data_IF_242129945405
#
_entry.id   IF_242129945405
#
_cell.length_a   1.000
_cell.length_b   1.000
_cell.length_c   1.000
_cell.angle_alpha   90.00
_cell.angle_beta   90.00
_cell.angle_gamma   90.00
#
_symmetry.space_group_name_H-M   'P 1'
#
loop_
_entity.id
_entity.type
_entity.pdbx_description
1 polymer ?
#
# COMPACT_ATOMS: atom_id res chain seq x y z
N UNK A 1 -25.11 11.55 -6.51
CA UNK A 1 -24.08 11.89 -7.15
C UNK A 1 -23.66 11.62 -8.72
N UNK A 2 -22.89 12.58 -9.56
CA UNK A 2 -22.39 12.36 -10.82
C UNK A 2 -21.66 10.91 -10.92
N UNK A 3 -21.81 9.99 -11.88
CA UNK A 3 -20.40 9.06 -11.93
C UNK A 3 -19.02 9.51 -12.21
N UNK A 4 -18.89 10.79 -13.13
CA UNK A 4 -17.62 10.90 -13.35
C UNK A 4 -17.29 12.02 -11.75
N UNK A 5 -18.03 12.27 -10.96
CA UNK A 5 -17.39 12.93 -9.38
C UNK A 5 -17.33 12.62 -8.67
N UNK A 6 -17.76 10.82 -8.92
CA UNK A 6 -17.50 9.55 -7.99
C UNK A 6 -16.21 9.24 -8.61
N UNK A 7 -15.51 9.26 -10.06
CA UNK A 7 -14.38 8.94 -10.79
C UNK A 7 -13.80 9.89 -10.41
N UNK A 8 -13.33 11.06 -10.20
CA UNK A 8 -12.36 11.94 -9.81
C UNK A 8 -11.90 11.93 -8.25
N UNK A 9 -13.02 11.40 -7.82
CA UNK A 9 -12.58 11.29 -6.02
C UNK A 9 -12.15 10.06 -6.07
N UNK A 10 -12.52 9.07 -6.15
CA UNK A 10 -11.84 7.44 -6.29
C UNK A 10 -10.85 7.79 -7.23
N UNK A 11 -10.15 8.30 -8.37
CA UNK A 11 -9.06 8.87 -8.74
C UNK A 11 -8.15 9.41 -7.89
N UNK A 12 -8.72 10.55 -7.38
CA UNK A 12 -7.67 11.45 -6.34
C UNK A 12 -7.50 10.57 -5.38
N UNK A 13 -7.73 9.38 -4.89
CA UNK A 13 -7.87 8.96 -3.80
C UNK A 13 -6.73 7.83 -4.25
N UNK A 14 -6.56 6.91 -5.26
CA UNK A 14 -5.90 6.21 -5.47
C UNK A 14 -4.16 6.55 -6.13
N UNK A 15 -4.37 8.12 -6.83
CA UNK A 15 -3.69 8.49 -7.06
C UNK A 15 -2.43 9.08 -6.03
N UNK A 16 -3.07 9.57 -4.97
CA UNK A 16 -2.63 10.13 -3.61
C UNK A 16 -1.59 9.08 -2.53
N UNK A 17 -2.25 8.13 -3.07
CA UNK A 17 -1.78 6.25 -2.01
C UNK A 17 -1.91 5.39 -3.36
N UNK A 18 -0.34 5.79 -3.44
CA UNK A 18 0.41 4.28 -4.17
C UNK A 18 0.21 3.40 -3.83
N UNK A 19 -0.16 2.66 -2.71
CA UNK A 19 -0.17 1.45 -1.94
C UNK A 19 -1.35 1.39 -1.20
N UNK A 20 -2.75 0.68 -1.29
CA UNK A 20 -3.47 -0.30 -0.25
C UNK A 20 -4.25 0.45 0.71
N UNK A 21 -3.86 1.01 1.75
CA UNK A 21 -4.86 1.55 2.77
C UNK A 21 -4.47 2.69 2.90
N UNK A 22 -3.90 3.45 2.35
CA UNK A 22 -3.12 4.71 2.82
C UNK A 22 -4.13 6.14 2.26
N UNK A 23 -5.17 5.37 1.22
CA UNK A 23 -6.07 6.21 0.51
C UNK A 23 -7.29 6.13 1.59
N UNK A 24 -7.79 5.37 2.28
CA UNK A 24 -8.66 5.14 3.37
C UNK A 24 -9.00 6.32 4.02
N UNK A 25 -8.24 7.25 4.61
CA UNK A 25 -9.06 9.11 4.83
C UNK A 25 -9.12 9.43 4.05
N UNK A 26 -8.56 9.37 3.05
CA UNK A 26 -8.79 10.30 1.84
C UNK A 26 -10.39 9.68 1.27
N UNK A 27 -10.44 8.40 0.97
CA UNK A 27 -12.11 8.49 0.43
C UNK A 27 -13.05 8.60 1.82
N UNK A 28 -12.83 8.44 2.80
CA UNK A 28 -13.54 8.71 4.66
C UNK A 28 -13.92 10.22 4.17
N UNK A 29 -12.94 10.90 4.13
CA UNK A 29 -12.85 12.71 3.91
C UNK A 29 -13.85 12.87 2.59
N UNK A 30 -13.80 12.72 2.02
CA UNK A 30 -14.34 12.86 0.50
C UNK A 30 -15.93 12.46 0.67
N UNK A 31 -15.85 10.68 0.81
CA UNK A 31 -16.97 10.31 0.34
C UNK A 31 -18.01 10.26 1.77
N UNK A 32 -17.11 10.29 2.92
CA UNK A 32 -18.47 10.26 4.28
C UNK A 32 -18.55 11.24 4.86
N UNK A 33 -17.22 12.33 4.85
CA UNK A 33 -17.17 13.86 5.49
C UNK A 33 -18.14 14.87 4.84
N UNK A 34 -17.45 14.91 3.52
CA UNK A 34 -17.73 16.02 2.22
C UNK A 34 -18.97 16.13 1.67
N UNK A 35 -19.05 14.49 1.19
CA UNK A 35 -20.33 13.98 0.13
C UNK A 35 -21.44 13.72 0.50
N UNK A 36 -20.99 12.79 2.11
CA UNK A 36 -21.78 12.26 2.57
C UNK A 36 -22.80 11.16 2.04
N UNK A 37 -22.02 10.27 0.87
CA UNK A 37 -22.87 9.65 -0.15
C UNK A 37 -22.50 8.13 0.80
N UNK A 38 -21.32 8.05 1.58
CA UNK A 38 -21.67 6.84 2.09
C UNK A 38 -21.39 6.82 3.48
N UNK A 39 -21.85 5.60 4.49
CA UNK A 39 -21.65 6.27 6.03
C UNK A 39 -20.04 5.29 6.68
N UNK A 40 -19.63 5.47 7.66
CA UNK A 40 -18.41 4.83 8.58
C UNK A 40 -18.68 3.42 7.82
N UNK A 41 -19.59 2.36 8.50
CA UNK A 41 -20.01 1.16 8.39
C UNK A 41 -20.05 0.69 7.13
N UNK A 42 -20.66 1.27 6.16
CA UNK A 42 -20.22 1.23 4.47
C UNK A 42 -18.98 1.03 3.90
N UNK A 43 -17.93 2.01 4.22
CA UNK A 43 -16.92 2.32 4.11
C UNK A 43 -16.13 0.92 5.05
N UNK A 44 -15.92 0.78 5.44
CA UNK A 44 -15.74 -0.54 7.05
C UNK A 44 -15.82 -1.54 5.93
N UNK A 45 -17.64 -2.25 5.91
CA UNK A 45 -17.69 -2.91 5.05
C UNK A 45 -17.13 -3.44 3.58
N UNK A 46 -17.18 -2.09 2.93
CA UNK A 46 -16.33 -2.13 1.52
C UNK A 46 -14.84 -2.63 1.45
N UNK A 47 -13.87 -1.67 3.04
CA UNK A 47 -12.91 -2.40 2.92
C UNK A 47 -12.72 -4.05 3.53
N UNK A 48 -13.91 -4.36 4.10
CA UNK A 48 -13.39 -5.37 4.40
C UNK A 48 -13.62 -6.72 3.38
N UNK A 49 -14.76 -6.57 2.39
CA UNK A 49 -15.03 -6.72 0.84
C UNK A 49 -13.62 -7.16 0.28
N UNK A 50 -13.02 -5.52 0.09
CA UNK A 50 -12.20 -5.77 -1.02
C UNK A 50 -10.82 -6.89 -0.22
N UNK A 51 -10.71 -6.91 0.99
CA UNK A 51 -9.96 -7.83 1.57
C UNK A 51 -9.92 -9.13 1.53
N UNK A 52 -11.16 -9.81 1.62
CA UNK A 52 -11.57 -11.22 1.44
C UNK A 52 -11.90 -11.69 -0.24
N UNK A 53 -11.57 -10.89 -0.88
CA UNK A 53 -11.06 -10.93 -2.55
C UNK A 53 -9.90 -11.58 -2.94
N UNK A 54 -9.63 -12.50 -3.54
CA UNK A 54 -8.33 -12.63 -4.27
C UNK A 54 -7.50 -11.47 -4.92
N UNK A 55 -7.26 -10.70 -4.57
CA UNK A 55 -6.80 -9.48 -5.99
C UNK A 55 -5.83 -8.49 -4.82
N UNK A 56 -5.49 -7.71 -5.46
CA UNK A 56 -4.96 -6.28 -4.75
C UNK A 56 -5.36 -5.69 -4.00
N UNK A 57 -4.58 -5.13 -2.79
CA UNK A 57 -5.09 -4.37 -1.49
C UNK A 57 -6.17 -3.17 -1.76
N UNK A 58 -6.46 -2.88 -2.92
CA UNK A 58 -6.67 -1.41 -4.07
C UNK A 58 -8.60 -2.05 -3.92
N UNK A 59 -9.13 -3.20 -4.36
CA UNK A 59 -10.21 -3.71 -4.46
C UNK A 59 -11.60 -3.07 -3.48
N UNK A 60 -10.77 -2.46 -2.41
CA UNK A 60 -12.20 -1.90 -1.92
C UNK A 60 -12.31 -0.07 -2.48
N UNK A 61 -11.76 0.16 -3.00
CA UNK A 61 -12.08 0.96 -3.93
C UNK A 61 -13.00 1.06 -4.87
N UNK A 62 -13.53 -0.69 -5.62
CA UNK A 62 -13.88 -0.53 -6.40
C UNK A 62 -15.58 -1.05 -5.46
N UNK A 63 -15.04 -1.87 -4.16
CA UNK A 63 -16.68 -2.24 -3.37
C UNK A 63 -17.31 -0.95 -2.76
N UNK A 64 -16.09 0.42 -2.61
CA UNK A 64 -16.53 1.60 -2.11
C UNK A 64 -18.15 1.90 -3.71
N UNK A 65 -17.11 2.66 -4.22
CA UNK A 65 -17.92 2.44 -5.59
C UNK A 65 -19.33 1.78 -6.06
N UNK A 66 -19.07 0.28 -5.70
CA UNK A 66 -20.56 -0.12 -5.71
C UNK A 66 -21.37 0.42 -4.93
N UNK A 67 -21.41 0.79 -3.09
CA UNK A 67 -21.83 1.10 -2.37
C UNK A 67 -22.58 2.59 -3.00
N UNK A 68 -21.90 3.39 -3.63
CA UNK A 68 -22.53 4.83 -3.65
C UNK A 68 -23.12 4.34 -4.87
N UNK A 69 -23.22 3.56 -6.05
CA UNK A 69 -24.32 3.79 -7.60
C UNK A 69 -24.14 2.16 -7.72
N UNK A 70 -23.72 1.31 -6.88
CA UNK A 70 -24.31 0.01 -7.28
C UNK A 70 -23.21 -0.42 -8.60
N UNK A 71 -23.50 -1.14 -9.84
CA UNK A 71 -22.71 -1.94 -10.75
C UNK A 71 -22.26 -0.80 -11.37
N UNK A 72 -23.10 0.60 -11.54
CA UNK A 72 -22.40 1.66 -12.62
C UNK A 72 -20.75 1.99 -11.53
N UNK A 73 -20.90 2.12 -10.21
CA UNK A 73 -20.14 2.62 -9.24
C UNK A 73 -19.01 1.77 -9.62
N UNK A 74 -19.21 0.28 -9.36
CA UNK A 74 -18.25 -0.23 -9.38
C UNK A 74 -17.08 -0.68 -10.47
N UNK A 75 -18.11 -0.35 -11.95
CA UNK A 75 -16.94 -0.07 -12.80
C UNK A 75 -16.43 1.26 -12.76
N UNK A 76 -16.81 2.61 -12.26
CA UNK A 76 -16.02 3.69 -12.06
C UNK A 76 -14.78 3.47 -11.11
N UNK A 77 -15.10 2.58 -10.00
CA UNK A 77 -14.00 2.22 -9.17
C UNK A 77 -12.83 1.63 -9.12
N UNK A 78 -13.15 0.56 -10.52
CA UNK A 78 -12.57 -0.54 -11.04
C UNK A 78 -11.74 0.63 -12.15
N UNK A 79 -12.42 1.34 -13.01
CA UNK A 79 -11.69 2.21 -13.76
C UNK A 79 -10.95 3.16 -13.02
N UNK A 80 -10.81 4.05 -11.92
CA UNK A 80 -10.09 4.75 -11.01
C UNK A 80 -8.83 4.12 -10.24
N UNK A 81 -8.59 2.70 -10.11
CA UNK A 81 -7.53 2.24 -10.05
C UNK A 81 -6.62 1.59 -10.61
N UNK A 82 -7.33 1.04 -12.02
CA UNK A 82 -6.54 1.09 -13.16
C UNK A 82 -5.86 2.25 -13.83
N UNK A 83 -6.67 3.40 -13.76
CA UNK A 83 -6.01 4.58 -14.66
C UNK A 83 -4.55 4.84 -13.95
N UNK A 84 -3.96 5.36 -12.73
CA UNK A 84 -2.83 4.95 -12.61
C UNK A 84 -1.86 4.34 -12.81
N UNK A 85 -2.21 3.29 -12.85
CA UNK A 85 -1.24 2.00 -13.28
C UNK A 85 -0.96 2.25 -15.10
N UNK A 86 -1.93 2.53 -15.72
CA UNK A 86 -1.84 3.10 -17.02
C UNK A 86 -1.04 4.52 -17.04
N UNK A 87 -1.03 5.60 -16.48
CA UNK A 87 -0.55 6.30 -16.61
C UNK A 87 1.36 6.28 -16.32
N UNK A 88 1.36 5.05 -15.08
CA UNK A 88 2.79 4.74 -15.00
C UNK A 88 3.68 4.15 -15.73
N UNK A 89 2.79 3.10 -16.97
CA UNK A 89 2.96 2.64 -17.88
C UNK A 89 3.35 3.33 -19.54
N UNK A 90 2.60 4.27 -19.21
CA UNK A 90 3.16 5.57 -20.45
C UNK A 90 4.30 6.33 -20.22
N UNK A 91 4.44 6.68 -18.50
CA UNK A 91 5.46 7.42 -18.24
C UNK A 91 6.72 6.62 -18.39
N UNK A 92 6.62 5.37 -17.82
CA UNK A 92 7.94 4.48 -17.83
C UNK A 92 8.18 4.23 -19.24
N UNK A 93 7.32 4.07 -20.47
CA UNK A 93 7.27 3.92 -21.87
C UNK A 93 8.37 6.07 -22.35
N UNK A 94 8.09 6.34 -22.12
CA UNK A 94 8.26 7.97 -22.37
C UNK A 94 10.05 8.06 -21.66
N UNK A 95 10.14 7.81 -20.26
CA UNK A 95 11.06 8.02 -19.85
C UNK A 95 12.29 6.88 -20.06
N UNK A 96 11.94 5.55 -20.91
CA UNK A 96 12.43 4.59 -21.00
C UNK A 96 13.32 4.62 -22.64
N UNK A 97 12.51 5.57 -23.24
CA UNK A 97 13.00 6.57 -24.64
C UNK A 97 14.28 7.10 -24.21
N UNK A 98 14.52 7.78 -23.32
CA UNK A 98 15.22 9.21 -22.67
C UNK A 98 16.32 8.52 -21.59
N UNK A 99 16.22 7.28 -21.74
CA UNK A 99 17.25 6.83 -20.58
C UNK A 99 18.29 7.21 -20.69
N UNK A 100 19.11 7.27 -21.87
CA UNK A 100 20.28 7.49 -22.08
C UNK A 100 20.66 9.11 -22.10
N UNK A 101 19.45 10.10 -21.32
CA UNK A 101 20.15 11.32 -20.93
C UNK A 101 20.79 10.86 -19.32
N UNK A 102 21.98 11.88 -19.47
CA UNK A 102 22.64 11.60 -18.22
C UNK A 102 21.67 12.36 -17.13
N UNK A 103 20.98 13.42 -17.40
CA UNK A 103 20.09 14.25 -16.74
C UNK A 103 18.75 13.24 -16.02
N UNK A 104 18.25 12.69 -16.89
CA UNK A 104 17.24 11.32 -16.35
C UNK A 104 17.51 10.39 -15.18
N UNK A 105 18.83 9.70 -15.79
CA UNK A 105 19.88 8.96 -14.95
C UNK A 105 19.86 9.58 -13.73
N UNK A 106 20.03 10.56 -13.58
CA UNK A 106 20.84 11.77 -12.36
C UNK A 106 19.16 11.73 -11.41
N UNK A 107 18.07 12.05 -11.68
CA UNK A 107 16.90 12.12 -11.19
C UNK A 107 16.35 10.64 -10.35
N UNK A 108 16.48 9.84 -11.85
CA UNK A 108 16.13 7.75 -11.21
C UNK A 108 16.98 7.58 -10.06
N UNK A 109 17.76 7.93 -10.35
CA UNK A 109 18.95 7.59 -8.73
C UNK A 109 18.90 8.39 -7.55
N UNK A 110 18.30 9.83 -7.90
CA UNK A 110 17.67 10.44 -6.47
C UNK A 110 16.99 9.82 -6.25
N UNK A 111 15.58 9.60 -6.69
CA UNK A 111 14.02 9.33 -6.41
C UNK A 111 14.70 7.49 -5.52
N UNK A 112 15.25 7.22 -6.44
CA UNK A 112 15.47 5.55 -5.40
C UNK A 112 16.49 5.56 -4.19
N UNK A 113 17.75 6.57 -3.81
CA UNK A 113 18.57 7.21 -2.85
C UNK A 113 17.57 7.54 -1.54
N UNK A 114 16.48 8.24 -2.41
CA UNK A 114 14.99 9.51 -1.28
C UNK A 114 14.16 7.78 -0.76
N UNK A 115 13.41 7.09 -1.88
CA UNK A 115 12.83 6.23 -1.41
C UNK A 115 13.27 5.15 -0.61
N UNK A 116 14.97 4.73 -0.72
CA UNK A 116 15.51 4.10 0.37
C UNK A 116 15.60 4.40 2.02
N UNK A 117 15.50 5.96 1.77
CA UNK A 117 16.19 6.78 3.14
C UNK A 117 15.08 6.44 3.88
N UNK A 118 14.03 6.68 3.21
CA UNK A 118 12.07 7.04 3.39
C UNK A 118 12.21 5.55 4.50
N UNK A 119 12.13 4.36 3.32
CA UNK A 119 12.45 2.85 3.76
C UNK A 119 12.83 2.75 5.40
N UNK A 120 14.19 3.45 5.42
CA UNK A 120 14.95 3.60 6.84
C UNK A 120 14.76 4.34 7.44
N UNK A 121 14.07 5.45 7.15
CA UNK A 121 13.62 6.31 8.25
C UNK A 121 12.15 5.63 9.09
N UNK A 122 10.92 5.21 8.03
CA UNK A 122 9.89 4.29 8.35
C UNK A 122 10.08 3.16 9.20
N UNK A 123 11.54 2.24 9.46
CA UNK A 123 11.82 1.19 10.13
C UNK A 123 12.03 1.42 11.55
N UNK A 124 12.23 3.03 11.76
CA UNK A 124 13.18 3.17 13.28
C UNK A 124 11.44 3.31 14.34
N UNK A 125 10.74 3.59 13.80
CA UNK A 125 9.31 3.64 14.62
C UNK A 125 8.98 2.54 15.43
N UNK A 126 8.98 1.89 13.91
CA UNK A 126 8.56 0.16 13.84
C UNK A 126 9.72 -0.60 14.87
N UNK A 127 10.88 -0.13 14.61
CA UNK A 127 11.69 -0.79 15.68
C UNK A 127 11.69 -0.47 16.80
N UNK A 128 11.68 0.85 17.35
CA UNK A 128 11.57 1.00 18.37
C UNK A 128 10.18 0.37 18.98
N UNK A 129 8.75 0.08 18.88
CA UNK A 129 7.70 -0.29 19.01
C UNK A 129 7.82 -1.92 19.24
N UNK A 130 8.66 -2.40 18.25
CA UNK A 130 8.63 -3.80 18.51
C UNK A 130 9.83 -4.31 19.33
N UNK A 131 10.96 -3.76 19.62
CA UNK A 131 12.43 -3.73 20.16
C UNK A 131 11.61 -3.67 21.70
N UNK A 132 10.60 -4.46 22.57
CA UNK A 132 10.70 -4.08 23.84
C UNK A 132 11.19 -5.02 25.05
N UNK A 133 11.90 -6.34 24.38
CA UNK A 133 12.86 -7.03 25.24
C UNK A 133 14.06 -7.55 24.83
N UNK A 134 15.01 -7.70 25.78
CA UNK A 134 16.13 -8.43 25.04
C UNK A 134 16.09 -9.71 24.07
N UNK A 135 14.62 -10.75 24.20
CA UNK A 135 14.65 -11.71 23.49
C UNK A 135 14.28 -11.34 22.12
N UNK A 136 13.45 -10.39 21.95
CA UNK A 136 13.12 -9.23 20.67
C UNK A 136 13.82 -8.84 20.21
N UNK A 137 15.11 -8.74 20.71
CA UNK A 137 16.07 -7.46 19.83
C UNK A 137 17.10 -8.85 19.58
N UNK A 138 17.19 -9.97 20.27
CA UNK A 138 18.02 -11.14 19.69
C UNK A 138 17.71 -11.94 18.42
N UNK A 139 16.02 -12.16 18.19
CA UNK A 139 15.46 -12.48 17.26
C UNK A 139 15.95 -11.23 16.05
N UNK A 140 15.26 -10.10 16.23
CA UNK A 140 15.61 -9.86 15.45
C UNK A 140 16.93 -9.21 14.60
N UNK A 141 17.57 -9.20 15.73
CA UNK A 141 19.25 -9.27 15.03
C UNK A 141 19.71 -10.83 14.30
N UNK A 142 19.23 -11.52 15.04
CA UNK A 142 19.42 -13.08 14.21
C UNK A 142 18.89 -13.16 12.89
N UNK A 143 17.19 -12.89 12.68
CA UNK A 143 16.60 -12.51 11.51
C UNK A 143 17.42 -11.55 10.51
N UNK A 144 17.87 -10.35 10.98
CA UNK A 144 18.88 -9.39 9.87
C UNK A 144 19.87 -10.05 9.81
N UNK A 145 21.11 -10.73 10.54
CA UNK A 145 21.91 -11.58 10.30
C UNK A 145 21.83 -12.46 9.15
N UNK A 146 20.83 -13.56 8.97
CA UNK A 146 20.45 -14.21 8.42
C UNK A 146 19.86 -13.69 7.34
N UNK A 147 18.78 -12.99 7.12
CA UNK A 147 18.80 -12.16 5.69
C UNK A 147 19.92 -11.35 4.56
N UNK A 148 20.49 -10.72 5.91
CA UNK A 148 21.91 -10.18 4.87
C UNK A 148 22.87 -10.81 4.83
N UNK A 149 23.22 -12.57 5.12
CA UNK A 149 24.34 -13.05 4.99
C UNK A 149 24.11 -14.31 3.66
N UNK A 150 22.60 -14.66 4.33
CA UNK A 150 21.93 -15.92 3.31
C UNK A 150 20.75 -15.63 2.17
N UNK A 151 20.75 -16.54 1.40
CA UNK A 151 19.51 -16.31 0.19
C UNK A 151 18.57 -17.28 0.76
N UNK A 152 18.25 -17.17 1.77
CA UNK A 152 16.96 -18.01 2.15
C UNK A 152 15.87 -16.47 2.45
N UNK A 153 14.83 -17.61 1.58
CA UNK A 153 13.67 -16.38 0.85
C UNK A 153 13.01 -16.10 2.73
N UNK A 154 12.93 -14.84 2.68
CA UNK A 154 12.03 -14.03 3.58
C UNK A 154 10.80 -14.22 4.43
N UNK A 155 10.31 -15.38 3.99
CA UNK A 155 8.98 -16.22 4.28
C UNK A 155 9.53 -17.23 5.36
N UNK A 156 10.15 -17.72 5.14
CA UNK A 156 11.13 -18.46 6.01
C UNK A 156 11.66 -18.39 7.35
N UNK A 157 12.41 -16.80 7.25
CA UNK A 157 12.71 -15.91 8.19
C UNK A 157 12.01 -15.28 9.41
N UNK A 158 11.04 -15.22 8.29
CA UNK A 158 9.31 -14.52 8.98
C UNK A 158 8.60 -15.57 10.23
N UNK A 159 8.38 -17.07 9.29
CA UNK A 159 7.83 -18.45 10.15
C UNK A 159 9.04 -18.41 11.04
N UNK A 160 9.73 -18.47 11.05
CA UNK A 160 10.55 -19.17 11.97
C UNK A 160 11.09 -18.24 13.49
N UNK A 161 11.02 -16.47 13.11
CA UNK A 161 10.83 -15.47 14.20
C UNK A 161 9.45 -15.82 14.96
N UNK A 162 8.75 -15.61 14.24
CA UNK A 162 7.51 -16.17 14.96
C UNK A 162 7.16 -17.24 15.59
N UNK A 163 7.40 -18.90 15.10
CA UNK A 163 7.97 -19.49 16.08
C UNK A 163 8.91 -19.47 17.23
N UNK A 164 10.39 -18.98 17.12
CA UNK A 164 11.08 -18.54 18.30
C UNK A 164 10.29 -17.64 19.74
N UNK A 165 9.44 -16.86 18.46
CA UNK A 165 8.73 -15.73 19.84
C UNK A 165 8.00 -16.54 20.74
N UNK A 166 6.87 -17.27 19.77
CA UNK A 166 5.74 -17.82 20.40
C UNK A 166 6.17 -18.80 21.49
N UNK A 167 7.39 -19.81 21.22
CA UNK A 167 7.85 -20.80 21.92
C UNK A 167 8.24 -20.06 23.16
N UNK A 168 9.35 -19.14 22.86
CA UNK A 168 9.41 -17.87 24.06
C UNK A 168 8.57 -17.45 25.57
N UNK A 169 7.35 -17.01 24.96
CA UNK A 169 6.38 -16.44 25.74
C UNK A 169 5.64 -17.26 26.46
N UNK A 170 5.76 -18.61 25.91
CA UNK A 170 4.95 -20.25 26.65
C UNK A 170 5.93 -20.86 27.88
N UNK A 171 6.82 -20.35 27.66
CA UNK A 171 8.19 -20.96 29.12
C UNK A 171 8.16 -19.74 29.88
#
# INVERSE_FOLDING_TARGET
MSLVLLYLLLLKATATSFSGLSSLPVLRNDLVVHHRVLTDRQLSTAVAAGRLGPGPLGLYVVSAGYFVAGVPGAIVGWAAMVTPAFLVLVLLRFLGRRTGHPRVKSVIRCVLLASAGLLLASSVPLARDGLTGPLTLTVAAASFAITAFTRVDTLWVILGSALTTLLAVQL
#
